data_IF_046766418921
#
_entry.id   IF_046766418921
#
_cell.length_a   1.000
_cell.length_b   1.000
_cell.length_c   1.000
_cell.angle_alpha   90.00
_cell.angle_beta   90.00
_cell.angle_gamma   90.00
#
_symmetry.space_group_name_H-M   'P 1'
#
loop_
_entity.id
_entity.type
_entity.pdbx_description
1 polymer ?
#
# COMPACT_ATOMS: atom_id res chain seq x y z
N UNK A 1 9.81 3.47 -11.27
CA UNK A 1 8.73 2.42 -12.00
C UNK A 1 7.29 2.66 -11.63
N UNK A 2 6.89 2.88 -12.93
CA UNK A 2 4.66 3.73 -12.86
C UNK A 2 4.72 4.19 -14.21
N UNK A 3 5.95 4.51 -14.92
CA UNK A 3 5.91 5.59 -16.28
C UNK A 3 5.46 4.09 -17.32
N UNK A 4 5.68 3.22 -16.77
CA UNK A 4 5.28 1.96 -17.33
C UNK A 4 3.84 1.96 -18.44
N UNK A 5 2.80 2.15 -17.42
CA UNK A 5 1.82 2.37 -17.31
C UNK A 5 0.45 3.99 -17.97
N UNK A 6 1.60 4.51 -18.40
CA UNK A 6 0.88 6.16 -18.95
C UNK A 6 0.97 5.13 -20.04
N UNK A 7 -0.47 5.02 -20.52
CA UNK A 7 -0.86 5.16 -21.88
C UNK A 7 -2.51 5.42 -21.89
N UNK A 8 -3.17 6.55 -22.88
CA UNK A 8 -4.26 6.75 -23.00
C UNK A 8 -5.13 5.83 -22.98
N UNK A 9 -5.27 4.62 -23.39
CA UNK A 9 -5.61 3.12 -23.37
C UNK A 9 -6.59 2.91 -22.08
N UNK A 10 -5.09 2.56 -21.06
CA UNK A 10 -5.36 2.34 -20.09
C UNK A 10 -6.11 3.17 -19.05
N UNK A 11 -5.74 3.99 -19.43
CA UNK A 11 -6.44 5.81 -18.64
C UNK A 11 -7.97 5.33 -18.78
N UNK A 12 -8.44 5.09 -20.18
CA UNK A 12 -9.55 5.18 -20.43
C UNK A 12 -10.27 4.22 -19.81
N UNK A 13 -10.16 2.89 -20.14
CA UNK A 13 -10.53 1.59 -19.66
C UNK A 13 -10.65 1.86 -17.76
N UNK A 14 -9.67 2.38 -17.10
CA UNK A 14 -9.89 2.71 -16.00
C UNK A 14 -11.26 3.55 -15.75
N UNK A 15 -11.03 4.43 -16.57
CA UNK A 15 -12.31 5.99 -16.21
C UNK A 15 -13.54 5.45 -16.36
N UNK A 16 -13.61 4.84 -17.34
CA UNK A 16 -14.98 4.43 -18.17
C UNK A 16 -15.49 3.18 -18.18
N UNK A 17 -14.52 1.93 -18.00
CA UNK A 17 -15.19 0.69 -17.51
C UNK A 17 -15.00 0.27 -15.92
N UNK A 18 -13.56 0.98 -15.63
CA UNK A 18 -13.75 0.94 -13.89
C UNK A 18 -14.37 1.29 -12.96
N UNK A 19 -14.55 2.51 -13.60
CA UNK A 19 -14.87 3.79 -13.16
C UNK A 19 -14.59 4.27 -11.65
N UNK A 20 -13.26 4.24 -12.02
CA UNK A 20 -12.01 4.63 -11.04
C UNK A 20 -11.49 5.76 -11.79
N UNK A 21 -10.21 6.33 -10.52
CA UNK A 21 -9.72 7.33 -10.94
C UNK A 21 -7.76 6.67 -11.09
N UNK A 22 -7.18 6.99 -12.00
CA UNK A 22 -5.62 6.39 -11.84
C UNK A 22 -4.94 8.23 -11.79
N UNK A 23 -3.69 7.30 -10.49
CA UNK A 23 -2.61 8.46 -10.62
C UNK A 23 -1.71 8.14 -10.93
N UNK A 24 -1.03 8.17 -12.30
CA UNK A 24 -0.10 7.79 -13.23
C UNK A 24 0.62 8.88 -13.58
N UNK A 25 1.74 9.01 -13.11
CA UNK A 25 2.53 10.14 -13.60
C UNK A 25 3.02 10.32 -14.93
N UNK A 26 2.36 11.10 -15.80
CA UNK A 26 2.69 11.21 -17.16
C UNK A 26 4.49 11.05 -17.56
N UNK A 27 4.28 10.90 -18.36
CA UNK A 27 5.81 10.52 -19.07
C UNK A 27 6.50 11.78 -19.63
N UNK A 28 7.29 12.66 -19.15
CA UNK A 28 8.18 13.42 -19.74
C UNK A 28 8.85 13.29 -21.12
N UNK A 29 8.30 13.81 -22.42
CA UNK A 29 9.10 13.67 -23.00
C UNK A 29 9.53 14.61 -24.34
N UNK A 30 11.01 14.88 -24.15
CA UNK A 30 11.57 15.85 -24.63
C UNK A 30 11.19 16.27 -25.70
N UNK A 31 10.27 17.32 -26.69
CA UNK A 31 10.23 17.85 -27.62
C UNK A 31 8.37 17.02 -27.88
N UNK A 32 7.90 16.16 -27.36
CA UNK A 32 6.75 15.74 -27.83
C UNK A 32 5.25 16.50 -26.65
N UNK A 33 4.18 17.02 -28.05
CA UNK A 33 3.26 17.55 -26.53
C UNK A 33 2.55 15.89 -26.25
N UNK A 34 1.49 16.38 -24.92
CA UNK A 34 0.93 15.42 -24.66
C UNK A 34 -0.42 15.20 -25.04
N UNK A 35 -0.69 14.13 -25.63
CA UNK A 35 -1.72 13.58 -26.26
C UNK A 35 -2.91 12.47 -25.37
N UNK A 36 -3.42 12.59 -25.78
CA UNK A 36 -4.94 12.10 -24.86
C UNK A 36 -5.78 13.18 -23.93
N UNK A 37 -6.99 12.50 -23.67
CA UNK A 37 -7.93 13.57 -23.06
C UNK A 37 -7.39 13.33 -21.17
N UNK A 38 -6.95 12.21 -20.64
CA UNK A 38 -6.99 12.08 -19.82
C UNK A 38 -5.95 12.02 -19.33
N UNK A 39 -5.07 12.15 -20.03
CA UNK A 39 -3.27 12.35 -19.90
C UNK A 39 -2.91 13.49 -19.77
N UNK A 40 -3.64 14.56 -20.61
CA UNK A 40 -3.97 16.03 -20.51
C UNK A 40 -4.36 16.23 -19.17
N UNK A 41 -5.79 15.96 -18.71
CA UNK A 41 -6.08 16.11 -17.43
C UNK A 41 -5.42 16.18 -16.11
N UNK A 42 -4.77 14.85 -16.24
CA UNK A 42 -3.42 14.38 -15.42
C UNK A 42 -2.25 15.44 -15.16
N UNK A 43 -2.07 15.71 -16.26
CA UNK A 43 -0.97 16.76 -16.38
C UNK A 43 -1.01 17.91 -15.51
N UNK A 44 -2.54 18.25 -15.94
CA UNK A 44 -2.53 20.30 -15.58
C UNK A 44 -2.81 20.11 -13.85
N UNK A 45 -4.09 18.39 -13.47
CA UNK A 45 -3.70 18.43 -11.82
C UNK A 45 -3.28 17.17 -11.18
N UNK A 46 -2.18 17.23 -11.35
CA UNK A 46 -1.73 15.90 -10.40
C UNK A 46 -1.67 16.24 -9.68
N UNK A 47 -2.46 15.37 -8.57
CA UNK A 47 -2.01 15.25 -6.82
C UNK A 47 -1.00 14.48 -6.52
N UNK A 48 0.45 14.82 -6.65
CA UNK A 48 1.70 14.57 -6.08
C UNK A 48 1.26 13.90 -4.26
N UNK A 49 0.61 14.40 -3.67
CA UNK A 49 0.28 13.88 -2.35
C UNK A 49 -0.63 12.47 -2.14
N UNK A 50 -1.12 12.50 -3.20
CA UNK A 50 -1.92 11.41 -3.35
C UNK A 50 -0.82 10.31 -3.92
N UNK A 51 -0.16 10.61 -4.96
CA UNK A 51 0.89 9.95 -5.50
C UNK A 51 1.83 9.03 -4.34
N UNK A 52 2.25 10.40 -3.66
CA UNK A 52 3.39 9.92 -2.39
C UNK A 52 2.98 8.76 -1.48
N UNK A 53 1.21 8.48 -1.41
CA UNK A 53 1.19 7.33 -0.91
C UNK A 53 1.11 5.74 -0.86
N UNK A 54 2.35 5.92 -2.32
CA UNK A 54 2.74 4.46 -2.77
C UNK A 54 3.97 4.39 -2.15
N UNK A 55 4.19 5.28 -1.58
CA UNK A 55 5.89 4.79 -1.04
C UNK A 55 5.71 3.47 -0.01
N UNK A 56 4.67 4.00 0.78
CA UNK A 56 4.97 2.83 2.21
C UNK A 56 4.39 1.70 1.39
N UNK A 57 3.19 1.52 0.55
CA UNK A 57 2.70 0.45 -0.22
C UNK A 57 4.19 -0.65 -0.81
N UNK A 58 4.75 0.50 -1.61
CA UNK A 58 5.94 -0.40 -2.42
C UNK A 58 6.97 -1.26 -0.92
N UNK A 59 7.18 -0.19 -0.05
CA UNK A 59 7.62 -0.51 1.29
C UNK A 59 7.54 -1.99 2.06
N UNK A 60 6.39 -1.90 2.19
CA UNK A 60 5.58 -3.06 2.70
C UNK A 60 5.79 -3.76 1.65
N UNK A 61 5.42 -3.77 0.64
CA UNK A 61 5.87 -5.42 -0.60
C UNK A 61 7.33 -5.60 -0.34
N UNK A 62 8.26 -5.11 -0.60
CA UNK A 62 9.59 -4.93 -0.23
C UNK A 62 9.84 -5.61 0.92
N UNK A 63 9.36 -5.26 1.81
CA UNK A 63 9.37 -6.49 3.56
C UNK A 63 8.82 -7.45 3.29
N UNK A 64 7.56 -7.76 2.69
CA UNK A 64 7.21 -9.20 2.45
C UNK A 64 7.77 -9.94 1.72
N UNK A 65 8.25 -9.68 0.45
CA UNK A 65 9.35 -10.65 -0.28
C UNK A 65 10.30 -10.86 0.34
N UNK A 66 11.14 -9.77 1.27
CA UNK A 66 12.86 -10.19 1.76
C UNK A 66 11.95 -11.25 2.84
N UNK A 67 10.71 -11.26 3.75
CA UNK A 67 10.62 -12.29 5.15
C UNK A 67 10.11 -13.51 4.99
N UNK A 68 9.33 -13.70 3.40
CA UNK A 68 8.32 -14.39 3.24
C UNK A 68 8.94 -15.12 2.07
N UNK A 69 9.92 -14.73 0.85
CA UNK A 69 9.86 -15.32 -0.24
C UNK A 69 9.99 -14.31 -1.27
N UNK A 70 10.21 -13.84 -2.55
CA UNK A 70 10.14 -13.32 -3.77
C UNK A 70 9.10 -14.53 -5.06
N UNK A 71 9.27 -15.88 -4.66
CA UNK A 71 8.96 -16.71 -5.19
C UNK A 71 7.61 -17.35 -5.09
N UNK A 72 6.90 -17.48 -5.81
CA UNK A 72 5.52 -18.12 -6.02
C UNK A 72 5.69 -19.81 -6.00
N UNK A 73 5.22 -20.36 -5.27
CA UNK A 73 5.14 -22.08 -5.83
C UNK A 73 3.72 -22.60 -6.28
N UNK A 74 2.81 -21.23 -6.47
CA UNK A 74 1.82 -21.76 -7.15
C UNK A 74 1.90 -21.62 -8.86
N UNK A 75 1.68 -22.42 -9.65
CA UNK A 75 1.25 -22.59 -10.83
C UNK A 75 0.50 -21.63 -11.75
N UNK A 76 -0.80 -21.92 -11.30
CA UNK A 76 -2.09 -21.44 -11.72
C UNK A 76 -1.92 -19.94 -11.46
N UNK A 77 -2.86 -18.57 -12.17
CA UNK A 77 -2.54 -17.08 -11.68
C UNK A 77 -3.30 -17.52 -10.60
N UNK A 78 -5.05 -18.17 -10.42
CA UNK A 78 -5.89 -18.57 -9.41
C UNK A 78 -5.26 -18.56 -7.81
N UNK A 79 -4.07 -19.30 -7.44
CA UNK A 79 -3.49 -20.04 -6.83
C UNK A 79 -2.13 -19.07 -6.54
N UNK A 80 -1.57 -18.40 -7.25
CA UNK A 80 -0.75 -17.44 -6.88
C UNK A 80 -1.66 -16.26 -6.13
N UNK A 81 -2.60 -15.71 -6.54
CA UNK A 81 -3.89 -14.41 -6.25
C UNK A 81 -3.69 -15.34 -4.36
N UNK A 82 -4.30 -16.20 -4.71
CA UNK A 82 -4.46 -16.83 -3.13
C UNK A 82 -3.26 -17.16 -2.08
N UNK A 83 -1.96 -17.40 -2.75
CA UNK A 83 -0.09 -17.57 -2.21
C UNK A 83 0.25 -15.80 -1.52
N UNK A 84 -0.66 -15.36 -2.56
CA UNK A 84 -0.13 -13.41 -2.06
C UNK A 84 -1.02 -13.24 -0.76
N UNK A 85 -2.34 -13.32 -0.94
CA UNK A 85 -3.29 -13.13 0.21
C UNK A 85 -2.44 -13.92 1.57
N UNK A 86 -2.27 -15.31 1.71
CA UNK A 86 -1.94 -15.76 2.85
C UNK A 86 -0.32 -15.59 3.02
N UNK A 87 0.44 -14.70 2.59
CA UNK A 87 1.57 -14.24 2.57
C UNK A 87 1.47 -12.52 3.66
N UNK A 88 0.49 -11.76 3.14
CA UNK A 88 -0.38 -10.65 3.55
C UNK A 88 -0.70 -11.06 5.05
N UNK A 89 -1.67 -12.05 4.86
CA UNK A 89 -2.22 -12.14 6.57
C UNK A 89 -1.18 -12.63 7.49
N UNK A 90 -0.13 -13.77 7.10
CA UNK A 90 1.22 -14.12 7.97
C UNK A 90 1.82 -13.24 8.52
N UNK A 91 2.11 -11.67 7.15
CA UNK A 91 2.84 -11.01 7.59
C UNK A 91 2.32 -10.01 8.67
N UNK A 92 0.99 -9.68 8.71
CA UNK A 92 0.31 -9.31 9.96
C UNK A 92 0.10 -9.77 11.28
N UNK A 93 -0.12 -10.81 10.87
CA UNK A 93 -0.06 -11.62 12.11
C UNK A 93 1.33 -11.53 12.76
N UNK A 94 2.38 -11.74 12.31
CA UNK A 94 3.84 -11.59 12.58
C UNK A 94 3.72 -10.06 13.39
N UNK A 95 3.42 -9.27 12.63
CA UNK A 95 3.64 -7.47 13.08
C UNK A 95 2.31 -7.37 14.40
N UNK A 96 1.37 -8.13 14.76
CA UNK A 96 0.90 -8.04 15.66
C UNK A 96 1.75 -8.72 17.17
N UNK A 97 2.23 -9.89 16.55
CA UNK A 97 2.80 -10.57 17.88
C UNK A 97 4.02 -9.64 17.88
N UNK A 98 4.93 -9.13 17.08
CA UNK A 98 6.05 -8.68 17.68
C UNK A 98 5.44 -7.49 18.30
N UNK A 99 4.74 -6.57 18.20
CA UNK A 99 3.70 -5.35 18.57
C UNK A 99 3.62 -5.73 20.09
N UNK A 100 2.91 -6.95 20.35
CA UNK A 100 2.70 -7.40 21.53
C UNK A 100 3.65 -7.71 22.43
N UNK A 101 4.92 -8.40 21.84
CA UNK A 101 6.23 -8.79 22.41
C UNK A 101 6.81 -7.52 22.91
N UNK A 102 7.33 -6.59 22.20
CA UNK A 102 7.77 -5.50 22.61
C UNK A 102 6.92 -4.79 24.06
N UNK A 103 5.36 -4.49 23.95
CA UNK A 103 4.62 -4.01 24.47
C UNK A 103 4.92 -4.56 25.90
N UNK A 104 5.08 -5.92 26.39
CA UNK A 104 5.21 -7.11 27.17
C UNK A 104 6.29 -6.16 27.93
N UNK A 105 7.69 -6.13 26.82
CA UNK A 105 9.23 -6.12 27.26
C UNK A 105 9.16 -4.56 27.29
N UNK A 106 8.60 -3.24 26.97
CA UNK A 106 8.10 -2.34 27.96
C UNK A 106 7.73 -2.18 29.02
N UNK A 107 6.71 -3.21 29.15
CA UNK A 107 5.79 -3.10 30.29
C UNK A 107 7.01 -2.96 32.12
N UNK A 108 7.67 -4.68 31.55
CA UNK A 108 8.67 -5.13 32.44
C UNK A 108 10.20 -4.13 32.71
N UNK A 109 10.28 -2.61 31.87
CA UNK A 109 11.36 -2.34 31.92
C UNK A 109 10.97 -0.53 32.43
N UNK A 110 10.23 -0.59 32.93
CA UNK A 110 8.98 1.00 33.11
C UNK A 110 8.50 1.09 34.37
N UNK A 111 8.80 2.49 35.21
CA UNK A 111 7.96 2.52 36.54
C UNK A 111 6.50 2.77 36.05
N UNK A 112 5.70 2.54 37.28
CA UNK A 112 4.11 2.76 37.18
C UNK A 112 3.48 3.75 36.77
N UNK A 113 4.52 4.63 36.75
CA UNK A 113 3.98 6.34 36.63
C UNK A 113 3.57 7.10 35.09
N UNK A 114 4.72 5.76 34.11
CA UNK A 114 4.47 6.08 33.10
C UNK A 114 3.03 5.91 32.09
N UNK A 115 2.33 4.71 32.95
CA UNK A 115 1.11 3.97 32.14
C UNK A 115 0.52 4.97 31.03
N UNK A 116 -0.40 5.97 31.54
CA UNK A 116 -0.88 7.24 31.16
C UNK A 116 -0.54 7.03 29.44
N UNK A 117 0.60 6.81 29.43
CA UNK A 117 1.50 7.57 28.08
C UNK A 117 2.00 6.29 27.11
N UNK A 118 1.71 5.32 27.93
CA UNK A 118 2.00 3.81 27.01
C UNK A 118 0.58 3.49 26.81
N UNK A 119 -0.73 3.58 27.07
CA UNK A 119 -2.12 3.54 26.93
C UNK A 119 -2.75 4.64 25.92
N UNK A 120 -1.82 5.87 25.46
CA UNK A 120 -1.50 6.26 24.29
C UNK A 120 -1.05 6.06 23.50
N UNK A 121 -0.31 5.63 23.80
CA UNK A 121 0.42 5.46 21.99
C UNK A 121 0.27 3.64 21.83
N UNK A 122 -0.47 2.91 22.39
CA UNK A 122 -0.68 1.94 22.40
C UNK A 122 -2.36 1.89 21.29
N UNK A 123 -2.95 3.12 21.87
CA UNK A 123 -4.26 3.66 20.97
C UNK A 123 -3.92 4.26 19.53
N UNK A 124 -2.46 4.71 19.13
CA UNK A 124 -2.43 5.51 18.73
C UNK A 124 -2.11 4.77 17.49
N UNK A 125 -0.95 3.51 17.76
CA UNK A 125 -0.83 2.19 16.79
C UNK A 125 -2.37 1.21 16.51
N UNK A 126 -2.93 1.16 17.08
CA UNK A 126 -4.53 1.07 17.10
C UNK A 126 -5.10 1.41 15.74
N UNK A 127 -4.72 2.89 16.01
CA UNK A 127 -5.17 3.92 15.22
C UNK A 127 -4.72 3.65 13.39
N UNK A 128 -3.32 3.19 13.29
CA UNK A 128 -2.71 3.00 12.46
C UNK A 128 -2.93 1.44 11.50
N UNK A 129 -3.38 0.95 12.70
CA UNK A 129 -3.60 -0.73 11.75
C UNK A 129 -5.34 -0.97 11.37
N UNK A 130 -6.09 0.05 11.86
CA UNK A 130 -7.02 0.28 11.46
C UNK A 130 -7.36 1.52 9.96
N UNK A 131 -6.48 2.36 9.86
CA UNK A 131 -5.84 2.99 9.18
C UNK A 131 -5.19 2.04 7.49
N UNK A 132 -4.72 1.18 7.92
CA UNK A 132 -4.44 0.18 6.71
C UNK A 132 -5.41 -0.77 6.21
N UNK A 133 -5.94 -1.17 7.55
CA UNK A 133 -7.40 -2.20 7.12
C UNK A 133 -8.44 -1.74 6.56
N UNK A 134 -8.60 -0.54 6.77
CA UNK A 134 -10.03 0.46 5.70
C UNK A 134 -9.08 0.67 4.31
N UNK A 135 -7.75 0.72 4.22
CA UNK A 135 -7.35 1.28 2.91
C UNK A 135 -6.91 -0.24 2.48
N UNK A 136 -6.60 -1.68 3.09
CA UNK A 136 -7.20 -2.87 2.02
C UNK A 136 -8.52 -3.30 1.59
N UNK A 137 -9.61 -2.84 2.55
CA UNK A 137 -10.79 -3.21 1.80
C UNK A 137 -11.41 -2.21 1.41
N UNK A 138 -10.65 -1.22 0.36
CA UNK A 138 -11.55 -0.56 0.13
C UNK A 138 -10.72 -0.65 -1.06
N UNK A 139 -9.12 -0.73 -1.58
CA UNK A 139 -8.60 -1.11 -2.24
C UNK A 139 -8.16 -2.21 -3.32
N UNK A 140 -8.43 -2.67 -2.88
CA UNK A 140 -7.78 -4.17 -2.81
C UNK A 140 -9.26 -5.23 -3.10
N UNK A 141 -10.50 -4.33 -3.66
CA UNK A 141 -11.34 -4.89 -4.04
C UNK A 141 -11.46 -5.40 -5.10
N UNK A 142 -10.98 -5.23 -6.23
CA UNK A 142 -10.91 -5.50 -7.56
C UNK A 142 -10.31 -6.45 -8.15
#
# INVERSE_FOLDING_TARGET
MGKGYDSESIHKQIREEIKSYSIIPVRDRMRKQIKGKYRRELNRDFDKTLYNKRNPVETVFSVLKRKLGEAFKARKYWFQVKEVKIKLIVYNIQLAVNTIFISILKISTRPKSEWLFITWLSKKEIGFLQSQLFFFSNYFMF
#
